data_IF_220476866920
#
_entry.id   IF_220476866920
#
_cell.length_a   1.000
_cell.length_b   1.000
_cell.length_c   1.000
_cell.angle_alpha   90.00
_cell.angle_beta   90.00
_cell.angle_gamma   90.00
#
_symmetry.space_group_name_H-M   'P 1'
#
loop_
_entity.id
_entity.type
_entity.pdbx_description
1 polymer ?
#
# COMPACT_ATOMS: atom_id res chain seq x y z
N UNK A 1 16.53 -94.92 -18.02
CA UNK A 1 16.75 -95.31 -16.96
C UNK A 1 17.83 -95.49 -15.38
N UNK A 2 17.97 -95.19 -14.67
CA UNK A 2 17.84 -94.23 -13.38
C UNK A 2 18.65 -92.64 -13.40
N UNK A 3 17.79 -91.66 -13.62
CA UNK A 3 18.46 -90.27 -13.31
C UNK A 3 18.83 -90.44 -11.78
N UNK A 4 19.95 -90.16 -11.47
CA UNK A 4 20.65 -89.42 -10.25
C UNK A 4 20.18 -87.96 -10.12
N UNK A 5 18.99 -87.92 -9.13
CA UNK A 5 18.51 -86.68 -8.57
C UNK A 5 19.56 -86.52 -7.72
N UNK A 6 19.81 -84.85 -8.08
CA UNK A 6 20.71 -84.05 -7.45
C UNK A 6 20.30 -83.56 -6.79
N UNK A 7 20.50 -83.36 -5.51
CA UNK A 7 19.08 -83.20 -3.85
C UNK A 7 20.34 -81.70 -3.43
N UNK A 8 19.26 -80.84 -4.16
CA UNK A 8 19.92 -79.12 -3.43
C UNK A 8 19.57 -79.26 -2.32
N UNK A 9 20.81 -79.46 -1.51
CA UNK A 9 20.81 -78.94 0.42
C UNK A 9 19.67 -77.32 0.01
N UNK A 10 18.82 -76.86 0.35
CA UNK A 10 18.98 -75.49 0.26
C UNK A 10 19.18 -74.93 1.72
N UNK A 11 20.63 -75.07 2.14
CA UNK A 11 20.91 -74.52 3.60
C UNK A 11 20.71 -73.00 3.24
N UNK A 12 19.22 -72.71 4.56
CA UNK A 12 18.91 -71.58 4.86
C UNK A 12 20.07 -70.43 5.44
N UNK A 13 20.46 -69.64 5.09
CA UNK A 13 20.86 -68.28 5.43
C UNK A 13 20.59 -67.05 5.67
N UNK A 14 20.49 -67.24 6.83
CA UNK A 14 20.13 -66.15 7.84
C UNK A 14 20.89 -64.68 7.66
N UNK A 15 20.41 -63.45 7.29
CA UNK A 15 21.19 -62.55 7.21
C UNK A 15 22.19 -61.93 8.23
N UNK A 16 23.04 -61.98 8.53
CA UNK A 16 23.97 -61.35 9.44
C UNK A 16 23.93 -60.30 9.62
N UNK A 17 22.71 -59.88 9.57
CA UNK A 17 22.42 -58.12 10.53
C UNK A 17 21.61 -58.09 11.91
N UNK A 18 22.48 -58.57 12.93
CA UNK A 18 22.58 -58.48 14.19
C UNK A 18 22.30 -57.13 15.11
N UNK A 19 20.82 -56.92 14.56
CA UNK A 19 20.09 -55.78 15.77
C UNK A 19 21.20 -55.61 16.50
N UNK A 20 22.11 -54.83 17.00
CA UNK A 20 22.54 -54.76 18.22
C UNK A 20 21.62 -54.03 18.99
N UNK A 21 20.91 -54.49 20.22
CA UNK A 21 19.76 -54.02 20.90
C UNK A 21 20.34 -53.23 22.14
N UNK A 22 21.72 -52.74 22.07
CA UNK A 22 22.24 -51.61 22.89
C UNK A 22 21.17 -50.40 22.58
N UNK A 23 20.27 -49.80 23.71
CA UNK A 23 19.84 -48.85 23.92
C UNK A 23 20.84 -47.35 23.22
N UNK A 24 20.39 -46.58 22.00
CA UNK A 24 20.71 -45.48 21.97
C UNK A 24 20.62 -44.44 22.58
N UNK A 25 21.56 -43.59 23.26
CA UNK A 25 21.27 -42.82 24.21
C UNK A 25 20.67 -41.48 23.42
N UNK A 26 19.41 -41.37 23.61
CA UNK A 26 18.76 -40.53 23.23
C UNK A 26 18.60 -39.27 23.86
N UNK A 27 19.11 -39.23 24.96
CA UNK A 27 18.95 -38.23 26.03
C UNK A 27 18.97 -36.87 25.40
N UNK A 28 20.47 -36.73 24.76
CA UNK A 28 20.79 -35.31 23.75
C UNK A 28 19.45 -35.37 23.24
N UNK A 29 18.91 -35.70 22.36
CA UNK A 29 18.46 -35.67 20.96
C UNK A 29 16.94 -35.46 21.49
N UNK A 30 16.69 -35.68 22.83
CA UNK A 30 15.09 -35.54 22.91
C UNK A 30 15.56 -34.30 23.92
N UNK A 31 16.48 -33.89 24.59
CA UNK A 31 16.64 -32.40 25.26
C UNK A 31 16.40 -31.59 23.83
N UNK A 32 16.94 -31.99 22.66
CA UNK A 32 17.00 -31.12 21.56
C UNK A 32 15.83 -30.39 21.01
N UNK A 33 14.85 -32.14 20.69
CA UNK A 33 13.75 -31.75 20.41
C UNK A 33 12.72 -31.06 21.25
N UNK A 34 13.00 -31.06 22.94
CA UNK A 34 12.25 -30.38 23.82
C UNK A 34 12.39 -28.64 23.62
N UNK A 35 13.85 -28.46 23.64
CA UNK A 35 13.82 -26.90 22.97
C UNK A 35 13.66 -26.38 21.42
N UNK A 36 13.41 -27.45 20.87
CA UNK A 36 13.16 -27.68 19.84
C UNK A 36 11.11 -27.23 19.29
N UNK A 37 10.79 -28.03 20.20
CA UNK A 37 9.46 -27.92 20.57
C UNK A 37 8.79 -26.64 21.27
N UNK A 38 9.27 -26.17 22.43
CA UNK A 38 9.34 -25.18 23.12
C UNK A 38 9.29 -24.04 22.01
N UNK A 39 10.57 -23.39 21.23
CA UNK A 39 11.03 -22.38 20.44
C UNK A 39 9.96 -22.83 19.61
N UNK A 40 9.64 -23.31 18.50
CA UNK A 40 8.25 -23.93 17.66
C UNK A 40 6.61 -22.97 18.55
N UNK A 41 6.38 -23.61 20.33
CA UNK A 41 5.24 -22.94 20.05
C UNK A 41 5.38 -21.46 20.65
N UNK A 42 6.49 -21.15 20.91
CA UNK A 42 6.97 -19.54 21.19
C UNK A 42 6.48 -18.75 19.81
N UNK A 43 7.20 -19.51 19.18
CA UNK A 43 6.56 -18.98 17.61
C UNK A 43 5.71 -18.82 16.83
N UNK A 44 4.59 -19.84 17.25
CA UNK A 44 3.78 -20.44 16.86
C UNK A 44 2.26 -19.09 17.41
N UNK A 45 2.41 -19.33 19.18
CA UNK A 45 1.69 -18.05 19.79
C UNK A 45 1.99 -16.46 19.27
N UNK A 46 3.26 -16.09 18.94
CA UNK A 46 3.55 -14.80 18.08
C UNK A 46 2.77 -14.80 16.66
N UNK A 47 2.73 -15.67 15.76
CA UNK A 47 2.07 -15.74 14.45
C UNK A 47 0.74 -15.69 14.87
N UNK A 48 0.17 -16.51 15.66
CA UNK A 48 -0.89 -16.17 16.21
C UNK A 48 -1.76 -14.68 16.34
N UNK A 49 -0.53 -14.24 17.55
CA UNK A 49 -0.99 -12.79 17.86
C UNK A 49 -0.81 -11.59 16.53
N UNK A 50 0.16 -11.95 15.76
CA UNK A 50 0.20 -11.02 14.52
C UNK A 50 -1.14 -11.43 13.51
N UNK A 51 -1.58 -12.72 13.21
CA UNK A 51 -2.76 -13.06 12.78
C UNK A 51 -4.06 -12.03 13.42
N UNK A 52 -4.22 -12.41 14.50
CA UNK A 52 -5.55 -11.39 15.13
C UNK A 52 -5.13 -9.75 14.99
N UNK A 53 -3.94 -9.66 15.00
CA UNK A 53 -3.78 -8.01 14.79
C UNK A 53 -3.73 -7.42 13.33
N UNK A 54 -3.80 -8.89 12.29
CA UNK A 54 -4.06 -8.98 10.65
C UNK A 54 -5.43 -8.47 11.10
N UNK A 55 -6.32 -9.54 11.35
CA UNK A 55 -7.96 -9.34 11.49
C UNK A 55 -8.38 -8.19 11.56
N UNK A 56 -7.46 -8.01 13.16
CA UNK A 56 -8.63 -6.46 13.54
C UNK A 56 -7.65 -5.08 12.53
N UNK A 57 -7.05 -5.01 11.96
CA UNK A 57 -6.72 -4.19 10.94
C UNK A 57 -7.17 -4.28 9.62
N UNK A 58 -7.30 -5.78 8.88
CA UNK A 58 -8.56 -5.83 7.75
C UNK A 58 -10.06 -5.12 7.99
N UNK A 59 -10.29 -5.45 9.69
CA UNK A 59 -11.40 -4.86 9.97
C UNK A 59 -11.59 -3.64 10.01
N UNK A 60 -10.59 -2.50 10.39
CA UNK A 60 -10.55 -1.37 10.51
C UNK A 60 -9.92 -0.83 9.10
N UNK A 61 -9.92 -1.40 7.69
CA UNK A 61 -10.09 -0.88 6.47
C UNK A 61 -11.03 -1.35 5.58
N UNK A 62 -11.74 -2.16 6.23
CA UNK A 62 -13.30 -2.45 5.89
C UNK A 62 -14.43 -1.25 6.12
N UNK A 63 -13.99 -1.16 7.63
CA UNK A 63 -15.11 -0.01 7.97
C UNK A 63 -14.47 1.29 7.94
N UNK A 64 -13.37 1.38 6.87
CA UNK A 64 -13.36 2.88 6.27
C UNK A 64 -13.56 2.76 4.88
N UNK A 65 -13.60 1.77 3.85
CA UNK A 65 -14.37 1.45 3.15
C UNK A 65 -15.61 1.51 2.82
N UNK A 66 -16.37 1.08 3.90
CA UNK A 66 -17.83 1.01 4.45
C UNK A 66 -18.17 3.10 4.48
N UNK A 67 -17.24 3.64 4.98
CA UNK A 67 -17.52 4.82 5.87
C UNK A 67 -17.27 5.87 4.14
N UNK A 68 -16.43 5.70 3.20
CA UNK A 68 -16.13 6.18 1.82
C UNK A 68 -17.52 5.91 1.35
N UNK A 69 -18.05 4.10 1.43
CA UNK A 69 -18.80 3.62 0.22
C UNK A 69 -20.54 4.69 0.95
N UNK A 70 -20.09 4.87 2.13
CA UNK A 70 -22.00 6.10 2.50
C UNK A 70 -21.44 7.57 2.04
N UNK A 71 -20.30 7.98 1.82
CA UNK A 71 -19.99 9.37 1.40
C UNK A 71 -19.96 9.57 -0.09
N UNK A 72 -19.96 8.61 -0.87
CA UNK A 72 -19.80 8.65 -2.37
C UNK A 72 -20.48 8.12 -2.74
N UNK A 73 -21.78 7.86 -2.10
CA UNK A 73 -23.53 8.00 -2.86
C UNK A 73 -23.55 6.64 -4.00
N UNK A 74 -22.47 5.92 -4.33
CA UNK A 74 -22.78 4.85 -5.26
C UNK A 74 -22.79 3.11 -4.60
N UNK A 75 -23.90 2.85 -4.71
CA UNK A 75 -24.37 1.85 -4.39
C UNK A 75 -23.48 0.91 -4.63
N UNK A 76 -22.35 0.84 -5.35
CA UNK A 76 -21.70 -0.22 -5.98
C UNK A 76 -20.52 0.48 -6.06
N UNK A 77 -19.14 0.63 -4.99
CA UNK A 77 -17.70 0.06 -5.50
C UNK A 77 -17.55 -0.88 -6.39
N UNK A 78 -17.31 -0.36 -7.34
CA UNK A 78 -16.51 -1.93 -8.64
C UNK A 78 -15.70 -2.48 -7.98
N UNK A 79 -15.46 -2.86 -6.70
CA UNK A 79 -14.73 -3.77 -6.17
C UNK A 79 -15.59 -4.87 -4.95
N UNK A 80 -15.82 -5.81 -4.77
CA UNK A 80 -16.33 -6.72 -4.25
C UNK A 80 -15.86 -7.20 -2.64
N UNK A 81 -15.75 -7.41 -2.10
CA UNK A 81 -15.49 -8.08 -0.42
C UNK A 81 -14.42 -9.09 -0.98
N UNK A 82 -14.75 -9.86 -1.82
CA UNK A 82 -13.76 -11.43 -2.59
C UNK A 82 -12.79 -11.40 -2.62
N UNK A 83 -12.80 -9.59 -3.38
CA UNK A 83 -11.37 -8.99 -4.27
C UNK A 83 -10.38 -8.75 -3.19
N UNK A 84 -10.53 -8.14 -1.91
CA UNK A 84 -9.91 -7.58 -1.11
C UNK A 84 -9.39 -8.64 -0.46
N UNK A 85 -10.18 -9.64 -0.20
CA UNK A 85 -9.80 -11.13 0.76
C UNK A 85 -8.97 -12.22 -0.15
N UNK A 86 -9.48 -12.12 -1.70
CA UNK A 86 -8.79 -13.24 -2.53
C UNK A 86 -7.44 -13.46 -2.73
N UNK A 87 -6.54 -14.45 -3.35
CA UNK A 87 -4.74 -14.25 -3.53
C UNK A 87 -5.47 -13.19 -5.14
N UNK A 88 -4.66 -12.63 -5.44
CA UNK A 88 -4.52 -11.58 -6.46
C UNK A 88 -4.47 -12.74 -7.43
N UNK A 89 -5.35 -12.92 -8.37
CA UNK A 89 -4.99 -13.79 -9.95
C UNK A 89 -4.97 -12.95 -10.90
N UNK A 90 -3.68 -12.53 -11.93
CA UNK A 90 -3.93 -11.50 -13.02
C UNK A 90 -4.89 -11.84 -13.76
N UNK A 91 -5.08 -13.17 -14.18
CA UNK A 91 -6.31 -13.67 -15.19
C UNK A 91 -7.45 -12.99 -14.81
N UNK A 92 -7.97 -13.21 -13.35
CA UNK A 92 -9.03 -13.24 -12.72
C UNK A 92 -9.57 -11.78 -12.72
N UNK A 93 -8.79 -11.29 -12.29
CA UNK A 93 -8.48 -9.39 -11.86
C UNK A 93 -8.64 -8.64 -13.33
N UNK A 94 -7.74 -9.34 -14.80
CA UNK A 94 -8.22 -7.95 -15.88
C UNK A 94 -9.70 -8.80 -16.51
N UNK A 95 -10.06 -10.07 -16.39
CA UNK A 95 -11.80 -10.77 -16.53
C UNK A 95 -12.44 -9.84 -15.88
N UNK A 96 -12.39 -9.25 -14.52
CA UNK A 96 -13.28 -8.15 -13.61
C UNK A 96 -12.96 -7.20 -14.23
N UNK A 97 -11.85 -6.54 -14.46
CA UNK A 97 -11.77 -4.90 -14.60
C UNK A 97 -12.32 -5.04 -16.11
N UNK A 98 -12.09 -5.95 -16.93
CA UNK A 98 -13.05 -5.75 -17.95
C UNK A 98 -14.50 -5.51 -18.10
N UNK A 99 -15.17 -6.55 -16.84
CA UNK A 99 -16.54 -5.98 -16.82
C UNK A 99 -17.38 -4.73 -15.96
N UNK A 100 -16.53 -4.37 -15.10
CA UNK A 100 -16.32 -3.11 -14.42
C UNK A 100 -16.43 -2.07 -15.61
N UNK A 101 -15.46 -1.96 -16.51
CA UNK A 101 -15.32 -1.17 -17.35
C UNK A 101 -15.65 -1.55 -18.89
N UNK A 102 -17.33 -2.04 -18.91
CA UNK A 102 -17.92 -2.39 -20.26
C UNK A 102 -18.15 -1.46 -20.84
N UNK A 103 -18.69 -1.55 -21.90
CA UNK A 103 -19.39 -0.66 -22.94
C UNK A 103 -20.61 0.01 -22.85
N UNK A 104 -20.89 -0.82 -21.62
CA UNK A 104 -22.09 0.36 -20.48
C UNK A 104 -21.44 1.53 -20.01
N UNK A 105 -20.28 1.62 -19.39
CA UNK A 105 -19.62 2.66 -18.58
C UNK A 105 -19.22 3.63 -19.79
N UNK A 106 -18.52 3.25 -20.52
CA UNK A 106 -18.22 4.12 -21.87
C UNK A 106 -19.07 4.52 -23.06
N UNK A 107 -20.50 3.91 -22.88
CA UNK A 107 -21.29 4.25 -24.45
C UNK A 107 -22.34 5.08 -23.43
N UNK A 108 -22.08 5.05 -22.44
CA UNK A 108 -22.84 6.24 -21.65
C UNK A 108 -22.32 6.78 -22.09
N UNK A 109 -21.90 7.40 -22.91
CA UNK A 109 -21.71 8.79 -23.57
C UNK A 109 -22.79 9.90 -23.31
N UNK A 110 -22.94 10.48 -22.01
CA UNK A 110 -23.26 11.85 -21.65
C UNK A 110 -23.54 12.80 -23.06
N UNK A 111 -23.96 12.50 -23.93
CA UNK A 111 -24.19 13.47 -24.92
C UNK A 111 -25.32 14.36 -25.25
N UNK A 112 -26.28 14.14 -23.74
CA UNK A 112 -27.27 14.92 -23.50
C UNK A 112 -26.48 15.35 -22.48
N UNK A 113 -26.16 16.69 -22.18
CA UNK A 113 -26.09 17.78 -21.54
C UNK A 113 -27.37 17.60 -20.49
N UNK A 114 -27.32 17.75 -19.23
CA UNK A 114 -28.66 17.20 -18.25
C UNK A 114 -29.63 18.70 -18.51
N UNK A 115 -30.24 18.11 -18.67
CA UNK A 115 -31.61 19.51 -18.48
C UNK A 115 -31.78 19.17 -16.81
N UNK A 116 -31.13 20.43 -16.49
CA UNK A 116 -31.86 21.34 -15.45
C UNK A 116 -33.26 21.06 -15.16
N UNK A 117 -34.02 21.04 -14.57
CA UNK A 117 -35.89 21.07 -14.66
C UNK A 117 -35.28 22.71 -14.51
N UNK A 118 -36.17 23.73 -14.91
CA UNK A 118 -36.14 24.77 -14.96
C UNK A 118 -36.71 25.34 -13.01
N UNK A 119 -35.46 25.07 -12.15
CA UNK A 119 -35.79 25.91 -10.76
C UNK A 119 -36.21 27.08 -10.63
N UNK A 120 -36.49 27.96 -11.57
CA UNK A 120 -37.01 29.09 -11.93
C UNK A 120 -38.88 29.12 -11.65
N UNK A 121 -39.17 27.95 -12.40
CA UNK A 121 -40.52 27.96 -12.31
C UNK A 121 -40.98 27.60 -10.57
N UNK A 122 -40.41 26.51 -9.97
CA UNK A 122 -39.96 26.05 -8.78
C UNK A 122 -39.63 27.25 -7.52
N UNK A 123 -39.13 28.10 -7.59
CA UNK A 123 -38.29 28.73 -6.85
C UNK A 123 -39.18 30.09 -6.97
N UNK A 124 -40.24 30.69 -7.92
CA UNK A 124 -41.17 31.69 -7.92
C UNK A 124 -40.09 32.88 -8.55
N UNK A 125 -39.24 32.63 -9.19
CA UNK A 125 -37.61 33.84 -9.58
C UNK A 125 -38.63 34.86 -10.07
N UNK A 126 -38.53 35.74 -9.58
CA UNK A 126 -39.48 37.14 -10.08
C UNK A 126 -39.33 37.30 -11.77
N UNK A 127 -40.53 37.74 -12.35
CA UNK A 127 -40.52 37.72 -13.72
C UNK A 127 -40.33 39.32 -13.69
N UNK A 128 -39.10 39.83 -14.13
CA UNK A 128 -38.52 41.00 -13.82
C UNK A 128 -39.12 41.72 -14.96
N UNK A 129 -39.98 41.24 -15.89
CA UNK A 129 -40.64 42.06 -16.87
C UNK A 129 -41.96 42.51 -16.15
N UNK A 130 -42.25 42.57 -14.77
CA UNK A 130 -43.44 43.07 -13.74
C UNK A 130 -42.68 44.00 -13.17
N UNK A 131 -41.65 44.19 -12.74
CA UNK A 131 -41.18 45.33 -11.89
C UNK A 131 -41.20 46.14 -11.94
N UNK A 132 -42.52 47.19 -11.39
CA UNK A 132 -42.40 48.61 -11.02
C UNK A 132 -41.30 49.21 -10.06
N UNK A 133 -40.76 50.30 -10.45
CA UNK A 133 -39.61 50.82 -9.70
C UNK A 133 -40.65 51.72 -8.97
N UNK A 134 -41.93 52.16 -8.52
CA UNK A 134 -42.28 53.00 -7.44
C UNK A 134 -43.39 52.48 -6.44
N UNK A 135 -43.16 51.07 -5.92
CA UNK A 135 -43.78 49.98 -4.60
C UNK A 135 -42.50 49.77 -4.20
N UNK A 136 -41.98 50.63 -2.93
CA UNK A 136 -41.01 50.17 -2.11
C UNK A 136 -40.28 51.12 -1.08
N UNK A 137 -41.27 51.57 -0.18
CA UNK A 137 -40.45 52.35 0.81
C UNK A 137 -39.43 52.18 1.11
N UNK A 138 -38.31 52.56 1.23
CA UNK A 138 -36.91 52.17 1.65
C UNK A 138 -37.05 52.04 2.87
N UNK A 139 -37.06 51.24 3.79
CA UNK A 139 -36.08 50.88 4.96
C UNK A 139 -34.52 50.21 4.95
N UNK A 140 -33.94 51.26 4.07
CA UNK A 140 -32.54 51.13 4.19
C UNK A 140 -31.40 50.47 5.33
N UNK A 141 -31.73 49.59 5.80
CA UNK A 141 -30.67 49.21 6.72
C UNK A 141 -29.49 48.97 6.26
N UNK A 142 -29.04 49.18 5.41
CA UNK A 142 -28.11 48.84 4.34
C UNK A 142 -26.89 49.66 5.00
N UNK A 143 -25.90 48.54 5.31
CA UNK A 143 -24.18 48.93 5.87
C UNK A 143 -23.65 49.27 4.23
N UNK A 144 -23.74 50.95 5.35
CA UNK A 144 -22.59 51.72 4.15
C UNK A 144 -21.09 51.49 4.41
N UNK A 145 -20.47 51.21 3.29
CA UNK A 145 -18.92 51.21 3.07
C UNK A 145 -17.96 52.41 4.13
N UNK A 146 -18.90 53.18 4.67
CA UNK A 146 -18.47 53.95 5.52
C UNK A 146 -18.60 54.07 6.95
N UNK A 147 -19.47 52.92 7.51
CA UNK A 147 -20.00 52.15 8.78
C UNK A 147 -18.63 51.61 9.09
N UNK A 148 -18.32 51.66 10.70
CA UNK A 148 -17.18 51.04 11.23
C UNK A 148 -17.12 49.95 11.26
N UNK A 149 -17.97 49.11 10.83
CA UNK A 149 -18.87 47.19 11.22
C UNK A 149 -18.58 47.11 9.68
N UNK A 150 -18.50 47.81 8.54
CA UNK A 150 -18.40 47.29 7.51
C UNK A 150 -16.80 46.35 6.94
N UNK A 151 -16.82 45.18 6.69
CA UNK A 151 -15.61 44.84 6.86
C UNK A 151 -15.17 44.46 5.06
N UNK A 152 -13.95 45.26 4.38
CA UNK A 152 -14.05 45.05 3.13
C UNK A 152 -13.25 43.15 2.61
N UNK A 153 -13.84 42.89 1.39
CA UNK A 153 -13.76 41.84 1.08
C UNK A 153 -11.62 41.45 1.34
N UNK A 154 -10.73 41.95 1.24
CA UNK A 154 -9.48 41.99 1.56
C UNK A 154 -9.19 42.01 3.03
N UNK A 155 -9.86 43.09 4.11
CA UNK A 155 -9.80 42.73 5.45
C UNK A 155 -10.78 41.55 6.18
N UNK A 156 -11.19 41.02 5.56
CA UNK A 156 -11.93 39.28 5.86
C UNK A 156 -10.73 38.16 6.40
N UNK A 157 -10.73 38.34 8.33
CA UNK A 157 -9.86 37.38 8.91
C UNK A 157 -11.51 36.32 9.20
N UNK A 158 -11.36 35.17 8.68
CA UNK A 158 -12.05 34.61 8.76
C UNK A 158 -12.31 33.54 10.41
N UNK A 159 -10.96 34.05 11.48
CA UNK A 159 -10.84 33.61 12.30
C UNK A 159 -11.90 34.68 13.49
N UNK A 160 -11.94 36.06 13.38
CA UNK A 160 -12.40 36.91 13.43
C UNK A 160 -13.85 36.71 13.63
N UNK A 161 -14.00 36.49 12.31
CA UNK A 161 -15.77 35.99 11.65
C UNK A 161 -16.10 35.01 12.47
N UNK A 162 -15.61 33.94 12.93
CA UNK A 162 -16.05 32.62 13.79
C UNK A 162 -16.16 33.27 15.19
N UNK A 163 -15.03 33.87 15.46
CA UNK A 163 -15.34 34.40 16.70
C UNK A 163 -16.62 35.80 17.06
N UNK A 164 -16.82 36.60 16.45
CA UNK A 164 -18.18 37.12 16.24
C UNK A 164 -19.25 36.43 16.15
N UNK A 165 -19.28 34.95 14.80
CA UNK A 165 -20.95 34.73 15.24
C UNK A 165 -20.96 33.55 16.37
N UNK A 166 -19.15 33.17 17.13
CA UNK A 166 -19.56 32.42 18.50
C UNK A 166 -19.98 33.29 19.59
N UNK A 167 -20.03 34.96 19.51
CA UNK A 167 -20.38 35.49 20.57
C UNK A 167 -21.76 36.09 20.25
N UNK A 168 -21.83 36.43 19.11
CA UNK A 168 -23.79 36.38 18.42
C UNK A 168 -24.37 35.26 19.28
N UNK A 169 -24.01 34.08 19.10
CA UNK A 169 -24.47 32.45 19.48
C UNK A 169 -24.21 32.33 20.80
N UNK A 170 -23.56 33.02 21.82
CA UNK A 170 -23.66 33.22 23.01
C UNK A 170 -25.06 34.06 23.27
N UNK A 171 -24.99 35.42 23.14
CA UNK A 171 -26.00 36.48 23.48
C UNK A 171 -26.75 35.87 22.73
N UNK A 172 -26.95 35.18 21.79
CA UNK A 172 -28.76 34.82 21.79
C UNK A 172 -29.00 33.39 22.50
N UNK A 173 -27.74 33.01 22.65
CA UNK A 173 -28.36 31.38 23.83
C UNK A 173 -28.64 32.18 25.50
N UNK A 174 -28.01 33.28 25.78
CA UNK A 174 -28.18 33.93 26.95
C UNK A 174 -29.81 34.65 27.26
N UNK A 175 -30.34 34.89 26.24
CA UNK A 175 -31.46 35.63 25.84
C UNK A 175 -32.77 34.10 26.56
N UNK A 176 -32.23 33.23 25.92
CA UNK A 176 -33.03 31.89 25.81
C UNK A 176 -33.03 30.76 27.09
N UNK A 177 -32.14 31.50 28.31
CA UNK A 177 -32.18 30.74 29.19
C UNK A 177 -33.29 29.95 30.67
N UNK A 178 -33.90 29.84 29.68
CA UNK A 178 -35.97 29.77 31.09
C UNK A 178 -35.71 28.12 30.62
N UNK A 179 -35.34 27.32 29.68
CA UNK A 179 -35.39 26.09 29.69
C UNK A 179 -34.81 24.94 28.68
N UNK A 180 -34.03 24.82 28.70
CA UNK A 180 -33.27 23.57 27.72
C UNK A 180 -31.60 23.32 28.40
N UNK A 181 -31.59 22.15 29.29
CA UNK A 181 -30.21 21.97 30.07
C UNK A 181 -29.42 20.85 28.75
N UNK A 182 -29.80 20.61 27.38
CA UNK A 182 -28.87 19.33 26.67
C UNK A 182 -28.74 20.14 25.12
N UNK A 183 -27.83 20.20 24.55
CA UNK A 183 -27.91 20.61 23.46
C UNK A 183 -28.19 19.29 22.64
N UNK A 184 -28.98 19.58 21.36
CA UNK A 184 -29.41 18.71 20.77
C UNK A 184 -28.64 17.91 20.11
N UNK A 185 -28.43 16.76 20.05
CA UNK A 185 -27.69 15.51 19.25
C UNK A 185 -27.20 15.93 17.85
N UNK A 186 -28.05 16.73 17.03
CA UNK A 186 -27.72 17.83 15.84
C UNK A 186 -26.68 18.16 15.92
N UNK A 187 -26.94 19.35 16.62
CA UNK A 187 -25.96 20.66 16.96
C UNK A 187 -24.19 20.24 17.25
N UNK A 188 -24.39 19.22 18.19
CA UNK A 188 -23.37 18.27 18.35
C UNK A 188 -22.60 17.77 17.55
N UNK A 189 -23.40 16.82 16.39
CA UNK A 189 -22.61 16.69 15.67
C UNK A 189 -22.14 17.76 14.45
N UNK A 190 -22.95 18.81 14.07
CA UNK A 190 -22.77 19.66 13.32
C UNK A 190 -21.39 20.79 14.09
N UNK A 191 -21.36 20.56 15.24
CA UNK A 191 -20.19 20.77 16.11
C UNK A 191 -18.85 20.23 15.80
N UNK A 192 -19.25 19.20 15.43
CA UNK A 192 -17.96 17.85 15.31
C UNK A 192 -17.80 18.63 13.78
N UNK A 193 -16.19 19.03 13.49
CA UNK A 193 -16.26 19.30 12.30
C UNK A 193 -15.86 17.92 11.67
N UNK A 194 -16.34 17.84 10.41
CA UNK A 194 -16.29 16.61 9.40
C UNK A 194 -14.65 16.65 9.33
N UNK A 195 -14.44 15.76 9.32
CA UNK A 195 -13.02 14.92 8.76
C UNK A 195 -12.53 15.51 7.29
N UNK A 196 -11.73 16.57 6.83
CA UNK A 196 -11.90 16.69 5.27
C UNK A 196 -10.44 15.70 4.91
N UNK A 197 -11.21 15.09 4.29
CA UNK A 197 -9.68 14.10 3.81
C UNK A 197 -8.62 15.52 3.44
N UNK A 198 -7.18 15.66 3.35
CA UNK A 198 -6.53 16.47 2.79
C UNK A 198 -5.44 15.85 2.05
N UNK A 199 -5.47 15.69 0.96
CA UNK A 199 -4.42 14.74 0.45
C UNK A 199 -2.68 14.11 0.47
N UNK A 200 -2.63 15.26 1.72
CA UNK A 200 -1.23 15.18 1.79
C UNK A 200 -1.02 15.01 3.88
N UNK A 201 -2.05 15.28 4.64
CA UNK A 201 -1.40 14.47 5.56
C UNK A 201 -2.33 13.22 6.00
N UNK A 202 -3.16 13.23 4.89
CA UNK A 202 -3.96 11.46 5.42
C UNK A 202 -3.11 10.63 4.81
N UNK A 203 -2.97 9.52 5.31
CA UNK A 203 -2.13 8.19 4.37
C UNK A 203 -3.03 8.10 2.85
N UNK A 204 -1.89 7.87 1.70
CA UNK A 204 -2.62 7.55 0.36
C UNK A 204 -3.03 6.11 0.76
N UNK A 205 -3.99 5.41 -0.25
CA UNK A 205 -4.66 4.25 0.00
C UNK A 205 -3.71 3.35 -0.14
N UNK A 206 -2.40 3.25 -1.22
CA UNK A 206 -1.14 2.84 -0.91
C UNK A 206 -0.32 2.58 0.14
N UNK A 207 0.11 3.49 1.02
CA UNK A 207 0.52 3.65 2.31
C UNK A 207 -0.12 2.79 3.19
N UNK A 208 -1.58 3.32 3.23
CA UNK A 208 -2.10 1.98 4.08
C UNK A 208 -2.20 0.32 4.12
N UNK A 209 -2.45 -0.07 2.36
CA UNK A 209 -2.18 -0.89 2.16
C UNK A 209 -0.24 -1.34 2.58
N UNK A 210 0.76 -0.81 2.17
CA UNK A 210 2.05 -1.16 2.61
C UNK A 210 2.29 -0.81 4.06
N UNK A 211 1.43 -0.65 5.09
CA UNK A 211 0.85 -0.65 6.46
C UNK A 211 0.82 -1.89 6.40
N UNK A 212 -0.77 -2.80 5.75
CA UNK A 212 -0.86 -3.59 6.45
C UNK A 212 0.16 -4.84 6.05
N UNK A 213 0.92 -4.76 4.50
CA UNK A 213 1.94 -5.92 4.37
C UNK A 213 2.83 -6.18 5.00
N UNK A 214 3.41 -4.81 5.59
CA UNK A 214 4.57 -4.95 6.74
C UNK A 214 3.72 -5.23 8.03
N UNK A 215 3.12 -5.93 8.19
CA UNK A 215 2.54 -6.80 9.57
C UNK A 215 3.14 -8.01 9.14
N UNK A 216 3.40 -8.52 8.12
CA UNK A 216 3.62 -10.10 7.62
C UNK A 216 5.46 -10.20 8.34
N UNK A 217 4.93 -11.09 8.66
CA UNK A 217 6.67 -11.31 9.46
C UNK A 217 7.07 -12.82 8.92
N UNK A 218 7.79 -13.26 8.27
CA UNK A 218 8.60 -14.49 7.54
C UNK A 218 9.13 -15.23 8.81
N UNK A 219 9.97 -14.34 9.27
CA UNK A 219 10.53 -15.04 11.13
C UNK A 219 10.96 -14.36 12.17
N UNK A 220 10.43 -14.85 13.19
CA UNK A 220 10.64 -14.42 13.96
C UNK A 220 11.63 -14.90 15.22
N UNK A 221 12.54 -14.46 14.81
CA UNK A 221 14.06 -14.64 15.87
C UNK A 221 14.16 -14.10 17.47
N UNK A 222 13.38 -15.13 18.11
CA UNK A 222 13.48 -14.19 19.54
C UNK A 222 12.24 -13.23 19.65
N UNK A 223 12.55 -12.18 20.03
CA UNK A 223 11.55 -11.41 20.49
C UNK A 223 11.48 -10.21 18.79
N UNK A 224 12.15 -10.46 18.19
CA UNK A 224 12.15 -9.25 16.79
C UNK A 224 11.22 -10.22 15.53
N UNK A 225 10.47 -9.27 15.60
CA UNK A 225 9.54 -9.59 13.97
C UNK A 225 10.71 -9.48 12.92
N UNK A 226 10.76 -10.70 11.89
CA UNK A 226 11.87 -10.27 10.91
C UNK A 226 11.25 -10.21 9.76
N UNK A 227 10.95 -9.82 9.12
CA UNK A 227 11.16 -9.37 7.88
C UNK A 227 12.54 -9.12 6.87
N UNK A 228 12.89 -9.65 5.16
CA UNK A 228 13.69 -9.66 4.63
C UNK A 228 13.02 -8.54 3.98
N UNK A 229 13.89 -7.54 4.18
CA UNK A 229 13.82 -5.65 3.20
C UNK A 229 15.01 -5.78 2.36
N UNK A 230 14.47 -5.89 1.14
CA UNK A 230 15.15 -5.62 -0.08
C UNK A 230 15.43 -4.19 -0.35
N UNK A 231 16.49 -3.68 -0.67
CA UNK A 231 17.25 -2.51 -1.00
C UNK A 231 17.15 -2.28 -2.46
N UNK A 232 16.58 -1.17 -2.72
CA UNK A 232 16.75 -0.96 -4.60
C UNK A 232 18.18 -0.18 -4.67
N UNK A 233 18.63 -1.32 -5.58
CA UNK A 233 19.84 -0.65 -5.94
C UNK A 233 19.70 0.50 -7.14
N UNK A 234 21.04 1.09 -7.48
CA UNK A 234 21.16 1.67 -8.51
C UNK A 234 21.35 0.71 -9.73
N UNK A 235 21.10 0.94 -11.07
CA UNK A 235 21.18 -0.25 -12.48
C UNK A 235 22.74 0.15 -12.68
N UNK A 236 23.58 -0.63 -12.92
CA UNK A 236 24.88 -0.41 -12.90
C UNK A 236 25.17 -1.59 -14.47
N UNK A 237 26.14 -1.30 -15.54
CA UNK A 237 26.59 -2.15 -16.14
C UNK A 237 27.86 -2.15 -16.53
N UNK A 238 28.43 -1.79 -15.32
CA UNK A 238 29.68 -1.95 -14.68
C UNK A 238 30.63 -1.50 -15.66
N UNK A 239 30.14 -1.16 -16.25
CA UNK A 239 31.37 -0.32 -18.01
C UNK A 239 31.19 -1.49 -19.10
N UNK A 240 30.83 -2.82 -18.77
CA UNK A 240 31.01 -4.02 -19.40
C UNK A 240 29.92 -4.25 -20.28
N UNK A 241 30.36 -5.01 -21.76
CA UNK A 241 29.52 -5.70 -22.86
C UNK A 241 29.22 -6.91 -22.36
N UNK A 242 27.86 -7.53 -23.06
CA UNK A 242 27.46 -9.18 -22.77
C UNK A 242 28.94 -9.75 -22.81
N UNK A 243 30.01 -9.94 -23.34
CA UNK A 243 31.28 -11.00 -23.67
C UNK A 243 32.22 -10.95 -22.16
N UNK A 244 31.92 -9.61 -21.46
CA UNK A 244 33.12 -9.09 -20.46
C UNK A 244 32.30 -9.84 -19.19
N UNK A 245 33.08 -10.48 -18.11
CA UNK A 245 32.86 -10.58 -16.68
C UNK A 245 32.98 -10.00 -15.92
N UNK A 246 32.48 -9.76 -14.83
CA UNK A 246 32.79 -9.25 -13.16
C UNK A 246 33.47 -10.07 -12.77
N UNK A 247 34.13 -10.36 -11.84
CA UNK A 247 34.31 -10.62 -10.03
C UNK A 247 33.15 -10.67 -9.24
N UNK A 248 32.29 -11.44 -9.14
CA UNK A 248 31.42 -12.08 -7.84
C UNK A 248 31.60 -11.08 -7.14
N UNK A 249 32.89 -10.98 -6.11
CA UNK A 249 33.26 -10.06 -5.22
C UNK A 249 32.78 -8.66 -4.94
N UNK A 250 33.37 -8.13 -6.39
CA UNK A 250 32.70 -6.85 -6.94
C UNK A 250 31.00 -6.19 -6.51
N UNK A 251 29.93 -7.59 -7.34
CA UNK A 251 28.47 -7.08 -7.36
C UNK A 251 28.29 -7.75 -5.92
N UNK A 252 28.60 -8.78 -4.63
CA UNK A 252 27.83 -9.06 -3.99
C UNK A 252 28.11 -7.61 -2.86
N UNK A 253 29.40 -6.89 -2.61
CA UNK A 253 29.95 -6.29 -1.91
C UNK A 253 28.62 -4.73 -1.35
N UNK A 254 28.08 -4.65 -0.55
CA UNK A 254 27.37 -3.50 0.34
C UNK A 254 27.44 -2.43 0.41
N UNK A 255 27.12 -1.85 -0.40
CA UNK A 255 27.81 0.00 -0.16
C UNK A 255 26.35 0.82 -0.24
N UNK A 256 26.62 1.98 0.47
CA UNK A 256 25.67 2.99 0.42
C UNK A 256 25.31 3.50 -0.72
N UNK A 257 24.24 4.59 -1.07
CA UNK A 257 23.61 5.02 -2.67
C UNK A 257 24.71 6.10 -3.03
N UNK A 258 25.11 7.00 -2.39
CA UNK A 258 26.11 7.64 -2.97
C UNK A 258 27.78 7.20 -3.48
N UNK A 259 28.00 6.40 -2.89
CA UNK A 259 29.00 5.54 -3.56
C UNK A 259 29.05 4.65 -4.44
N UNK A 260 27.29 4.31 -4.59
CA UNK A 260 27.19 3.65 -6.07
C UNK A 260 26.68 4.22 -7.21
N UNK A 261 26.35 5.45 -7.15
CA UNK A 261 26.33 6.70 -7.89
C UNK A 261 27.79 6.80 -8.23
N UNK A 262 28.87 7.11 -7.28
CA UNK A 262 30.06 7.17 -7.49
C UNK A 262 30.58 6.20 -8.29
N UNK A 263 30.08 5.02 -8.09
CA UNK A 263 31.05 3.79 -8.72
C UNK A 263 29.98 3.68 -10.16
N UNK A 264 29.44 3.83 -10.63
CA UNK A 264 28.18 4.43 -11.77
C UNK A 264 29.22 5.28 -12.71
N UNK A 265 29.38 6.48 -12.54
CA UNK A 265 30.57 7.41 -13.14
C UNK A 265 31.75 6.85 -13.42
N UNK A 266 32.26 6.34 -12.08
CA UNK A 266 34.02 5.62 -12.39
C UNK A 266 33.85 4.36 -13.65
N UNK A 267 32.99 3.74 -13.82
CA UNK A 267 32.78 2.23 -14.14
C UNK A 267 32.23 3.43 -15.64
N UNK A 268 31.45 4.22 -16.12
CA UNK A 268 31.31 5.07 -17.37
C UNK A 268 32.37 5.39 -17.47
N UNK A 269 33.10 6.09 -16.81
CA UNK A 269 34.54 6.47 -17.88
C UNK A 269 35.00 5.24 -17.58
N UNK A 270 35.61 4.27 -17.13
CA UNK A 270 36.65 3.20 -17.59
C UNK A 270 36.11 2.52 -18.39
N UNK A 271 35.07 2.51 -18.93
CA UNK A 271 34.05 1.91 -20.14
C UNK A 271 34.92 2.92 -21.72
N UNK A 272 35.35 3.80 -21.37
CA UNK A 272 36.22 4.53 -22.48
C UNK A 272 37.22 3.72 -22.42
N UNK A 273 37.86 3.65 -21.78
CA UNK A 273 39.05 3.13 -21.92
C UNK A 273 39.32 1.77 -22.02
N UNK A 274 40.16 1.36 -23.31
CA UNK A 274 40.06 0.34 -24.26
C UNK A 274 41.47 -0.15 -23.69
N UNK A 275 42.48 -0.13 -23.83
CA UNK A 275 43.99 0.00 -22.77
C UNK A 275 43.84 -0.31 -21.24
N UNK A 276 42.41 0.04 -20.86
CA UNK A 276 42.29 -0.69 -19.73
C UNK A 276 42.15 -2.11 -19.80
N UNK A 277 40.49 -1.94 -20.12
CA UNK A 277 39.76 -3.25 -20.90
C UNK A 277 40.75 -4.61 -20.95
N UNK A 278 41.93 -4.28 -21.86
CA UNK A 278 42.62 -4.94 -22.47
C UNK A 278 44.23 -5.43 -21.19
N UNK A 279 44.31 -4.59 -19.88
CA UNK A 279 45.22 -4.36 -19.13
C UNK A 279 44.24 -5.80 -18.06
N UNK A 280 42.91 -5.57 -17.79
CA UNK A 280 42.19 -6.05 -16.57
C UNK A 280 41.37 -7.73 -17.15
N UNK A 281 41.47 -7.60 -18.76
CA UNK A 281 40.54 -8.86 -19.30
C UNK A 281 41.76 -9.52 -19.74
N UNK A 282 42.85 -9.98 -19.53
CA UNK A 282 43.83 -10.09 -20.13
C UNK A 282 43.15 -11.80 -21.11
N UNK A 283 42.57 -12.68 -20.89
CA UNK A 283 41.95 -13.78 -20.50
C UNK A 283 41.15 -13.52 -22.45
N UNK A 284 40.38 -12.99 -22.85
CA UNK A 284 39.01 -12.11 -23.51
C UNK A 284 40.47 -11.58 -24.95
N UNK A 285 40.88 -11.01 -23.94
CA UNK A 285 42.17 -10.58 -25.61
C UNK A 285 43.39 -11.11 -25.83
N UNK A 286 43.92 -11.78 -24.94
CA UNK A 286 44.96 -13.16 -25.89
C UNK A 286 44.08 -13.77 -26.86
N UNK A 287 43.61 -14.81 -26.62
CA UNK A 287 42.63 -15.45 -27.49
C UNK A 287 42.54 -14.44 -29.03
N UNK A 288 42.52 -13.20 -29.04
CA UNK A 288 42.27 -12.46 -30.46
C UNK A 288 43.36 -12.44 -30.46
N UNK A 289 44.31 -11.79 -30.52
CA UNK A 289 45.87 -11.93 -30.37
C UNK A 289 46.13 -13.29 -31.01
N UNK A 290 46.04 -14.27 -30.58
CA UNK A 290 46.51 -15.42 -31.35
C UNK A 290 45.67 -15.58 -32.50
N UNK A 291 44.57 -15.63 -32.61
CA UNK A 291 43.58 -15.84 -33.55
C UNK A 291 43.67 -15.34 -34.82
N UNK A 292 44.31 -14.22 -34.72
CA UNK A 292 44.73 -13.16 -35.62
C UNK A 292 46.36 -13.64 -36.22
N UNK A 293 46.84 -13.72 -35.18
CA UNK A 293 48.27 -14.35 -35.86
C UNK A 293 48.90 -15.71 -36.38
N UNK A 294 47.51 -16.47 -36.35
CA UNK A 294 47.45 -17.82 -36.97
C UNK A 294 46.84 -17.87 -38.43
N UNK A 295 45.90 -16.69 -38.82
CA UNK A 295 45.33 -16.45 -40.27
C UNK A 295 46.75 -15.93 -40.97
N UNK A 296 48.13 -15.56 -41.07
CA UNK A 296 49.03 -15.70 -41.78
C UNK A 296 49.27 -16.68 -42.04
#
# INVERSE_FOLDING_TARGET
MIGTLFVCFQLKRYPRTMNSIRPKDERRSRKRAELRSRKEQEKQKKMEEIARLKALKLKEIQEKIAKIKQVTGNEDLAFKDEDIEGDFDPEQHDRRMKAIFDEQYYGAADHEKPDFPDLDQELEIENWDKYNKEDEERVDDDVHCEDDNFNMDADYDPKAAKANLLEELKRNQSKRRRNRKRKSKLAELLATEKPTFTPGVDKTYSEFMEEYYKMDCEDVIGDLPTRFKYREVVPNDFGLTVEEWVPLKRIVKYRPEDAEKGDVNTYRQKAADSELKKKVLPSLFRHVAETRNNCC
#
